data_IF_092815638402
#
_entry.id   IF_092815638402
#
_cell.length_a   1.000
_cell.length_b   1.000
_cell.length_c   1.000
_cell.angle_alpha   90.00
_cell.angle_beta   90.00
_cell.angle_gamma   90.00
#
_symmetry.space_group_name_H-M   'P 1'
#
loop_
_entity.id
_entity.type
_entity.pdbx_description
1 polymer ?
#
# COMPACT_ATOMS: atom_id res chain seq x y z
N UNK A 1 5.50 -87.49 -16.05
CA UNK A 1 4.99 -86.13 -16.96
C UNK A 1 4.80 -84.93 -15.90
N UNK A 2 5.90 -84.58 -16.33
CA UNK A 2 6.01 -82.90 -15.09
C UNK A 2 5.68 -82.12 -15.81
N UNK A 3 4.53 -81.35 -15.67
CA UNK A 3 3.79 -80.09 -15.83
C UNK A 3 4.93 -79.10 -14.62
N UNK A 4 5.35 -78.01 -15.53
CA UNK A 4 5.97 -76.85 -15.67
C UNK A 4 4.47 -75.60 -15.53
N UNK A 5 4.43 -74.19 -14.37
CA UNK A 5 3.42 -73.75 -14.35
C UNK A 5 4.70 -72.46 -14.59
N UNK A 6 4.32 -71.98 -15.73
CA UNK A 6 5.18 -70.48 -16.03
C UNK A 6 4.30 -69.36 -15.30
N UNK A 7 4.86 -68.62 -14.17
CA UNK A 7 4.34 -67.81 -13.66
C UNK A 7 4.78 -66.84 -13.92
N UNK A 8 3.81 -66.08 -14.35
CA UNK A 8 4.00 -64.46 -15.58
C UNK A 8 3.80 -63.25 -14.89
N UNK A 9 5.04 -62.83 -14.14
CA UNK A 9 5.63 -61.43 -13.16
C UNK A 9 4.91 -60.28 -14.28
N UNK A 10 4.18 -59.57 -13.98
CA UNK A 10 4.15 -58.13 -14.35
C UNK A 10 4.63 -57.29 -13.39
N UNK A 11 5.75 -56.76 -14.16
CA UNK A 11 6.63 -55.90 -13.06
C UNK A 11 5.72 -54.34 -13.63
N UNK A 12 5.04 -53.97 -13.26
CA UNK A 12 4.16 -52.60 -13.30
C UNK A 12 5.62 -51.38 -13.31
N UNK A 13 6.04 -51.12 -14.35
CA UNK A 13 7.05 -49.93 -13.67
C UNK A 13 6.19 -48.33 -13.67
N UNK A 14 6.30 -48.20 -11.91
CA UNK A 14 5.70 -46.69 -11.66
C UNK A 14 7.15 -45.64 -11.91
N UNK A 15 6.55 -45.01 -12.87
CA UNK A 15 7.39 -44.10 -13.29
C UNK A 15 6.57 -42.61 -12.54
N UNK A 16 7.86 -42.22 -11.60
CA UNK A 16 7.64 -41.13 -10.82
C UNK A 16 6.79 -39.70 -11.59
N UNK A 17 5.95 -39.54 -11.22
CA UNK A 17 5.62 -38.02 -12.22
C UNK A 17 6.21 -37.07 -11.64
N UNK A 18 7.39 -36.49 -12.23
CA UNK A 18 7.94 -35.66 -11.08
C UNK A 18 6.76 -34.43 -11.77
N UNK A 19 6.53 -33.61 -10.97
CA UNK A 19 5.47 -32.12 -10.90
C UNK A 19 6.31 -31.64 -11.13
N UNK A 20 6.77 -31.24 -12.34
CA UNK A 20 7.86 -29.87 -12.22
C UNK A 20 6.70 -28.27 -11.73
N UNK A 21 6.96 -27.85 -10.84
CA UNK A 21 6.37 -26.55 -11.02
C UNK A 21 6.37 -25.83 -12.12
N UNK A 22 5.40 -25.56 -12.40
CA UNK A 22 5.09 -24.30 -13.82
C UNK A 22 6.07 -23.19 -12.79
N UNK A 23 7.24 -22.24 -13.37
CA UNK A 23 7.88 -21.51 -13.03
C UNK A 23 6.64 -20.43 -13.69
N UNK A 24 5.88 -19.89 -12.59
CA UNK A 24 4.98 -18.48 -13.25
C UNK A 24 6.29 -17.53 -13.79
N UNK A 25 6.08 -16.98 -14.56
CA UNK A 25 7.02 -16.43 -15.24
C UNK A 25 7.37 -14.71 -14.57
N UNK A 26 8.18 -14.44 -14.11
CA UNK A 26 7.96 -12.84 -13.27
C UNK A 26 7.54 -11.92 -14.14
N UNK A 27 6.95 -11.27 -14.03
CA UNK A 27 6.25 -9.83 -14.99
C UNK A 27 7.60 -8.88 -14.35
N UNK A 28 7.79 -8.01 -16.13
CA UNK A 28 8.82 -6.47 -16.02
C UNK A 28 7.73 -5.89 -15.42
N UNK A 29 6.68 -6.29 -15.01
CA UNK A 29 5.40 -5.02 -14.64
C UNK A 29 5.31 -5.25 -12.91
N UNK A 30 5.42 -4.53 -12.26
CA UNK A 30 5.10 -4.10 -10.90
C UNK A 30 4.05 -3.38 -10.31
N UNK A 31 3.20 -3.65 -9.31
CA UNK A 31 2.04 -3.16 -8.66
C UNK A 31 2.34 -3.12 -6.94
N UNK A 32 2.07 -2.07 -6.65
CA UNK A 32 2.15 -1.76 -4.93
C UNK A 32 0.84 -1.27 -5.04
N UNK A 33 -0.35 -2.08 -4.18
CA UNK A 33 -1.57 -1.47 -3.60
C UNK A 33 -1.50 -1.15 -2.12
N UNK A 34 -1.76 -0.08 -1.81
CA UNK A 34 -1.66 0.75 -0.48
C UNK A 34 -3.31 1.16 0.06
N UNK A 35 -3.72 0.75 1.15
CA UNK A 35 -5.35 0.70 1.70
C UNK A 35 -4.94 1.67 2.67
N UNK A 36 -5.91 2.82 2.41
CA UNK A 36 -5.81 3.85 3.45
C UNK A 36 -6.80 4.20 4.43
N UNK A 37 -7.27 5.02 5.85
CA UNK A 37 -7.72 5.07 6.37
C UNK A 37 -7.94 3.96 7.21
N UNK A 38 -7.26 3.15 7.53
CA UNK A 38 -6.91 2.11 8.87
C UNK A 38 -7.22 3.31 10.09
N UNK A 39 -7.89 2.58 11.24
CA UNK A 39 -7.60 2.74 13.02
C UNK A 39 -9.12 3.59 13.06
N UNK A 40 -9.86 2.85 12.37
CA UNK A 40 -11.45 3.48 13.44
C UNK A 40 -12.47 2.39 13.12
N UNK A 41 -12.37 0.96 13.47
CA UNK A 41 -13.14 0.21 12.73
C UNK A 41 -13.93 -0.12 11.50
N UNK A 42 -12.98 0.21 10.29
CA UNK A 42 -13.39 0.72 9.67
C UNK A 42 -14.14 -0.34 8.64
N UNK A 43 -15.41 -0.11 7.50
CA UNK A 43 -16.00 -0.78 6.80
C UNK A 43 -14.97 -1.22 5.72
N UNK A 44 -15.03 -3.09 5.26
CA UNK A 44 -13.98 -3.09 4.22
C UNK A 44 -12.78 -3.69 4.95
N UNK A 45 -12.37 -3.15 6.21
CA UNK A 45 -11.15 -3.40 7.41
C UNK A 45 -10.63 -5.40 6.77
N UNK A 46 -11.80 -6.35 7.74
CA UNK A 46 -11.87 -7.45 7.59
C UNK A 46 -11.38 -8.01 5.99
N UNK A 47 -11.87 -7.59 5.45
CA UNK A 47 -11.73 -8.06 3.71
C UNK A 47 -10.73 -7.16 3.38
N UNK A 48 -10.17 -6.24 3.07
CA UNK A 48 -8.88 -5.84 2.92
C UNK A 48 -8.03 -6.93 3.21
N UNK A 49 -8.01 -7.02 4.68
CA UNK A 49 -6.89 -7.63 5.21
C UNK A 49 -6.81 -9.18 4.87
N UNK A 50 -8.20 -9.11 4.16
CA UNK A 50 -8.17 -11.35 3.54
C UNK A 50 -7.54 -11.16 2.14
N UNK A 51 -7.17 -10.11 1.70
CA UNK A 51 -7.22 -10.01 -0.04
C UNK A 51 -5.79 -11.08 -0.21
N UNK A 52 -5.40 -11.52 -1.11
CA UNK A 52 -4.64 -12.49 -1.07
C UNK A 52 -3.26 -12.12 -1.90
N UNK A 53 -2.94 -11.13 -1.70
CA UNK A 53 -2.62 -10.44 -2.33
C UNK A 53 -1.25 -9.51 -0.92
N UNK A 54 0.09 -8.86 -1.65
CA UNK A 54 1.21 -8.23 -0.60
C UNK A 54 0.15 -6.77 -0.69
N UNK A 55 -0.01 -5.84 0.59
CA UNK A 55 -0.90 -4.79 0.65
C UNK A 55 0.39 -4.36 1.37
N UNK A 56 0.46 -3.04 1.49
CA UNK A 56 0.45 -1.93 2.42
C UNK A 56 -0.53 -1.39 2.90
N UNK A 57 -0.73 -1.25 4.36
CA UNK A 57 -1.90 -1.03 5.19
C UNK A 57 -1.31 0.87 5.73
N UNK A 58 -2.19 1.63 5.42
CA UNK A 58 -1.94 3.09 6.02
C UNK A 58 -2.34 3.52 7.22
N UNK A 59 -1.97 3.09 8.49
CA UNK A 59 -3.47 3.41 9.49
C UNK A 59 -3.08 4.98 10.11
N UNK A 60 -4.11 5.53 10.52
CA UNK A 60 -4.24 6.63 11.08
C UNK A 60 -3.78 6.45 12.70
N UNK A 61 -3.40 7.50 13.16
CA UNK A 61 -2.56 7.32 14.33
C UNK A 61 -4.32 7.96 15.06
N UNK A 62 -4.18 7.90 16.43
CA UNK A 62 -4.73 8.56 17.62
C UNK A 62 -6.43 7.92 17.19
N UNK A 63 -7.02 7.04 16.86
CA UNK A 63 -8.11 6.33 16.41
C UNK A 63 -8.30 5.41 17.58
N UNK A 64 -9.74 5.00 17.32
CA UNK A 64 -9.80 3.56 18.70
C UNK A 64 -9.59 1.94 18.50
N UNK A 65 -8.92 2.05 16.88
CA UNK A 65 -8.35 0.55 16.57
C UNK A 65 -7.21 0.66 15.91
N UNK A 66 -6.37 2.42 16.04
CA UNK A 66 -4.95 2.01 15.71
C UNK A 66 -3.99 1.32 15.62
N UNK A 67 -4.28 0.61 16.79
CA UNK A 67 -2.81 0.02 17.61
C UNK A 67 -3.48 -1.70 16.94
N UNK A 68 -4.87 -1.89 17.27
CA UNK A 68 -5.55 -3.21 16.76
C UNK A 68 -5.03 -3.26 15.14
N UNK A 69 -5.59 -2.46 14.39
CA UNK A 69 -5.58 -2.43 13.24
C UNK A 69 -3.93 -2.80 12.59
N UNK A 70 -2.89 -1.94 13.12
CA UNK A 70 -1.44 -1.67 12.98
C UNK A 70 -1.09 -2.93 13.14
N UNK A 71 -1.83 -3.62 14.38
CA UNK A 71 -0.95 -5.55 14.58
C UNK A 71 -1.67 -6.33 13.88
N UNK A 72 -2.89 -6.13 13.66
CA UNK A 72 -3.90 -7.26 12.59
C UNK A 72 -3.26 -7.05 11.38
N UNK A 73 -2.87 -6.14 10.74
CA UNK A 73 -2.17 -6.14 9.12
C UNK A 73 -0.80 -6.63 9.36
N UNK A 74 -0.07 -6.32 10.64
CA UNK A 74 1.24 -7.32 10.50
C UNK A 74 1.34 -8.52 10.60
N UNK A 75 0.25 -8.88 11.67
CA UNK A 75 0.28 -10.49 11.78
C UNK A 75 -0.06 -11.56 10.88
N UNK A 76 -1.15 -10.50 9.62
CA UNK A 76 -1.58 -11.41 8.42
C UNK A 76 -0.23 -11.16 7.15
N UNK A 77 1.12 -10.33 7.41
CA UNK A 77 1.79 -10.40 7.03
C UNK A 77 1.45 -8.71 5.63
N UNK A 78 0.54 -8.27 6.35
CA UNK A 78 0.66 -6.66 5.61
C UNK A 78 2.23 -6.04 6.22
N UNK A 79 2.33 -5.06 5.47
CA UNK A 79 3.20 -3.69 5.52
C UNK A 79 2.57 -2.71 6.08
N UNK A 80 2.85 -1.94 7.11
CA UNK A 80 2.20 -1.11 8.10
C UNK A 80 2.88 0.79 7.55
N UNK A 81 2.27 1.51 7.32
CA UNK A 81 2.92 3.18 7.21
C UNK A 81 1.92 3.77 8.30
N UNK A 82 2.20 4.76 8.18
CA UNK A 82 1.27 5.89 9.15
C UNK A 82 0.51 6.93 8.19
N UNK A 83 -0.73 6.87 8.32
CA UNK A 83 -1.80 7.29 7.66
C UNK A 83 -1.61 9.07 8.69
N UNK A 84 -0.61 9.85 8.38
CA UNK A 84 -1.07 10.94 9.33
C UNK A 84 -2.02 11.99 8.61
N UNK A 85 -3.23 12.36 9.88
CA UNK A 85 -3.78 13.62 9.18
C UNK A 85 -3.28 14.59 9.12
N UNK A 86 -3.50 15.76 7.93
CA UNK A 86 -2.60 16.55 7.50
C UNK A 86 -4.08 17.24 6.61
N UNK A 87 -3.74 18.88 7.05
CA UNK A 87 -4.99 20.31 6.31
C UNK A 87 -4.96 20.33 5.07
N UNK A 88 -6.19 20.20 4.23
CA UNK A 88 -6.48 20.22 3.17
C UNK A 88 -7.12 21.28 2.71
N UNK A 89 -6.26 21.89 1.40
CA UNK A 89 -6.95 23.32 1.04
C UNK A 89 -8.62 23.28 1.12
N UNK A 90 -9.15 22.33 0.86
CA UNK A 90 -10.56 22.23 0.77
C UNK A 90 -11.14 20.57 1.52
N UNK A 91 -12.00 20.82 2.50
CA UNK A 91 -12.32 19.74 3.42
C UNK A 91 -13.43 20.19 4.30
N UNK A 92 -13.69 18.93 4.89
CA UNK A 92 -14.43 19.15 6.09
C UNK A 92 -13.59 18.91 7.38
N UNK A 93 -14.10 19.20 8.55
CA UNK A 93 -12.85 19.61 9.56
C UNK A 93 -13.60 17.75 10.43
N UNK A 94 -14.36 17.40 9.86
CA UNK A 94 -14.62 16.26 10.93
C UNK A 94 -14.00 14.57 9.84
N UNK A 95 -13.12 15.27 8.76
CA UNK A 95 -12.55 14.30 7.93
C UNK A 95 -11.49 14.71 8.46
N UNK A 96 -11.02 15.27 9.30
CA UNK A 96 -9.08 15.26 8.99
C UNK A 96 -8.84 14.35 10.00
N UNK A 97 -9.70 13.79 11.49
CA UNK A 97 -9.23 13.44 12.27
C UNK A 97 -8.98 13.89 13.67
N UNK A 98 -7.97 13.05 14.53
CA UNK A 98 -7.46 13.83 15.85
C UNK A 98 -5.85 14.23 15.33
N UNK A 99 -5.89 15.15 16.08
CA UNK A 99 -4.39 16.36 15.99
C UNK A 99 -4.20 15.96 14.91
N UNK A 100 -4.34 16.35 13.62
CA UNK A 100 -3.98 16.62 12.28
C UNK A 100 -2.82 17.52 12.46
N UNK A 101 -2.18 17.93 11.71
CA UNK A 101 -1.17 18.57 11.11
C UNK A 101 -1.49 19.37 10.15
N UNK A 102 -1.51 20.78 11.06
CA UNK A 102 -2.00 22.35 10.05
C UNK A 102 -1.12 23.18 9.98
N UNK A 103 -1.49 24.03 9.32
CA UNK A 103 -0.20 25.13 8.75
C UNK A 103 0.02 26.13 9.51
N UNK A 104 -1.20 26.67 10.71
CA UNK A 104 -1.26 27.60 12.05
C UNK A 104 -0.48 26.58 13.16
N UNK A 105 -0.21 25.38 12.91
CA UNK A 105 0.99 24.61 14.23
C UNK A 105 2.53 25.33 13.69
N UNK A 106 2.81 25.82 15.17
CA UNK A 106 4.37 25.69 15.68
C UNK A 106 5.19 24.70 15.20
N UNK A 107 6.15 24.68 15.10
CA UNK A 107 7.38 23.64 14.86
C UNK A 107 7.24 22.59 15.91
N UNK A 108 7.23 23.24 17.28
CA UNK A 108 6.84 22.48 18.62
C UNK A 108 6.18 21.38 18.54
N UNK A 109 4.90 21.67 18.05
CA UNK A 109 3.77 21.32 18.01
C UNK A 109 3.55 20.39 17.20
N UNK A 110 3.90 20.37 16.13
CA UNK A 110 4.08 19.08 14.75
C UNK A 110 5.15 18.10 15.60
N UNK A 111 6.12 18.46 15.36
CA UNK A 111 7.28 17.37 16.09
C UNK A 111 6.19 16.22 16.96
N UNK A 112 6.25 17.06 18.06
CA UNK A 112 5.23 16.13 19.26
C UNK A 112 4.57 15.63 18.69
N UNK A 113 3.53 15.92 17.82
CA UNK A 113 2.14 15.02 17.10
C UNK A 113 3.06 13.98 16.14
N UNK A 114 3.88 14.37 15.36
CA UNK A 114 4.93 13.79 14.36
C UNK A 114 5.49 12.29 15.60
N UNK A 115 6.12 12.56 16.46
CA UNK A 115 6.74 11.42 17.53
C UNK A 115 5.53 10.80 18.24
N UNK A 116 4.40 11.35 18.74
CA UNK A 116 3.18 10.50 19.24
C UNK A 116 2.61 9.71 18.50
N UNK A 117 2.48 9.69 16.72
CA UNK A 117 1.79 9.08 15.71
C UNK A 117 2.83 7.97 15.29
N UNK A 118 3.92 8.27 15.51
CA UNK A 118 5.19 6.83 15.40
C UNK A 118 5.22 6.13 16.59
N UNK A 119 4.76 6.33 17.98
CA UNK A 119 4.72 5.41 18.72
C UNK A 119 3.14 5.03 19.00
N UNK A 120 2.30 5.47 18.52
CA UNK A 120 0.61 4.37 18.13
C UNK A 120 0.63 3.68 17.02
N UNK A 121 1.29 3.97 16.31
CA UNK A 121 0.99 2.83 14.73
C UNK A 121 2.25 1.96 14.71
N UNK A 122 2.10 0.84 15.57
CA UNK A 122 3.62 -0.35 16.16
C UNK A 122 3.54 -0.95 14.38
N UNK A 123 4.84 -0.83 14.16
CA UNK A 123 5.50 -2.07 13.17
C UNK A 123 5.75 -1.31 11.75
N UNK A 124 5.13 0.22 11.77
CA UNK A 124 5.03 1.12 11.11
C UNK A 124 6.60 1.53 10.52
N UNK A 125 6.93 1.08 9.06
CA UNK A 125 7.95 1.29 8.43
C UNK A 125 7.99 2.45 7.07
N UNK A 126 7.18 3.08 7.24
CA UNK A 126 7.10 4.66 6.41
C UNK A 126 5.73 5.28 6.92
N UNK A 127 5.51 6.23 6.35
CA UNK A 127 4.26 7.37 6.26
C UNK A 127 4.09 7.77 5.25
N UNK A 128 2.52 8.15 4.92
CA UNK A 128 1.76 8.88 4.11
C UNK A 128 0.80 10.13 4.79
N UNK A 129 0.13 11.01 4.27
CA UNK A 129 -0.09 12.40 4.00
C UNK A 129 -1.93 11.17 4.12
N UNK A 130 -2.67 11.15 4.93
CA UNK A 130 -4.48 11.36 4.89
C UNK A 130 -4.70 13.10 4.35
N UNK A 131 -5.79 13.00 3.21
CA UNK A 131 -5.93 14.49 2.81
C UNK A 131 -4.15 15.38 2.84
N UNK A 132 -4.35 16.59 3.50
CA UNK A 132 -2.79 17.43 3.46
C UNK A 132 -2.40 17.82 1.87
N UNK A 133 -3.24 18.48 1.25
CA UNK A 133 -2.97 19.03 0.15
C UNK A 133 -2.93 20.12 0.23
N UNK A 134 -2.85 21.15 1.37
CA UNK A 134 -2.45 22.38 2.08
C UNK A 134 -1.18 22.05 2.40
N UNK A 135 -1.06 21.22 3.75
CA UNK A 135 0.65 20.76 4.34
C UNK A 135 1.66 20.60 3.12
N UNK A 136 1.12 19.82 2.50
CA UNK A 136 2.48 18.87 1.20
C UNK A 136 2.90 20.06 0.65
N UNK A 137 2.10 21.23 0.19
CA UNK A 137 2.78 22.36 -0.49
C UNK A 137 3.62 23.35 0.30
N UNK A 138 3.63 23.33 1.66
CA UNK A 138 4.09 23.82 2.63
C UNK A 138 5.72 23.46 3.14
N UNK A 139 6.61 24.15 2.50
CA UNK A 139 8.56 23.64 2.70
C UNK A 139 8.69 23.32 4.26
N UNK A 140 7.95 23.97 4.86
CA UNK A 140 8.71 24.25 6.66
C UNK A 140 7.82 22.81 7.00
N UNK A 141 6.92 22.86 6.58
CA UNK A 141 6.13 21.59 7.30
C UNK A 141 6.28 20.24 6.64
N UNK A 142 6.65 20.28 5.88
CA UNK A 142 7.03 18.92 4.98
C UNK A 142 8.45 18.52 5.07
N UNK A 143 9.40 19.85 5.29
CA UNK A 143 10.80 19.53 6.22
C UNK A 143 10.65 18.79 7.52
N UNK A 144 9.76 18.84 8.46
CA UNK A 144 9.40 18.98 9.66
C UNK A 144 9.45 17.31 9.64
N UNK A 145 8.35 16.92 8.86
CA UNK A 145 7.55 15.31 8.66
C UNK A 145 8.55 14.44 7.96
N UNK A 146 9.47 14.90 6.47
CA UNK A 146 10.90 13.89 6.35
C UNK A 146 11.83 14.19 7.43
N UNK A 147 11.64 15.47 7.77
CA UNK A 147 12.92 14.91 9.14
C UNK A 147 12.67 13.64 10.42
N UNK A 148 11.29 13.90 10.94
CA UNK A 148 10.77 12.65 11.84
C UNK A 148 11.08 11.50 10.76
N UNK A 149 10.61 11.15 9.77
CA UNK A 149 10.69 10.15 8.83
C UNK A 149 12.63 9.53 8.59
N UNK A 150 13.05 10.62 8.54
CA UNK A 150 14.92 10.27 8.64
C UNK A 150 15.27 9.76 9.35
N UNK A 151 14.78 10.47 10.83
CA UNK A 151 15.12 9.87 12.49
C UNK A 151 14.93 8.45 12.80
N UNK A 152 13.54 8.58 12.07
CA UNK A 152 13.35 7.04 12.18
C UNK A 152 13.12 5.90 11.38
N UNK A 153 13.88 5.90 10.72
CA UNK A 153 14.09 5.13 9.04
C UNK A 153 13.48 5.05 8.82
N UNK A 154 12.06 5.72 8.22
CA UNK A 154 10.76 5.82 7.18
C UNK A 154 10.92 6.06 5.81
N UNK A 155 10.57 5.11 5.20
CA UNK A 155 10.14 6.09 3.63
C UNK A 155 9.32 6.95 3.75
N UNK A 156 8.92 8.03 2.75
CA UNK A 156 7.46 8.84 2.26
C UNK A 156 6.99 8.32 1.39
N UNK A 157 5.19 8.10 1.48
CA UNK A 157 4.88 8.23 0.07
C UNK A 157 3.96 9.30 -0.03
N UNK A 158 3.63 9.92 -0.78
CA UNK A 158 2.97 11.15 -0.93
C UNK A 158 1.54 10.80 -1.55
N UNK A 159 0.79 10.64 -0.95
CA UNK A 159 -0.43 10.41 -1.84
C UNK A 159 -0.86 11.15 -3.06
N UNK A 160 -0.05 12.27 -3.62
CA UNK A 160 -0.80 13.09 -4.60
C UNK A 160 -2.00 13.94 -4.37
N UNK A 161 -2.10 14.10 -3.23
CA UNK A 161 -3.85 15.16 -2.90
C UNK A 161 -3.31 16.31 -3.62
N UNK A 162 -2.45 16.93 -3.84
CA UNK A 162 -2.00 18.51 -5.00
C UNK A 162 -0.95 18.13 -5.83
N UNK A 163 -1.32 18.60 -6.89
CA UNK A 163 -0.07 18.78 -8.00
C UNK A 163 0.89 19.73 -7.60
N UNK A 164 1.08 20.62 -6.75
CA UNK A 164 2.22 21.42 -5.90
C UNK A 164 2.77 21.02 -4.82
N UNK A 165 2.50 19.78 -4.32
CA UNK A 165 3.48 18.84 -3.48
C UNK A 165 5.06 18.89 -3.46
N UNK A 166 5.18 19.84 -2.42
CA UNK A 166 6.99 20.10 -2.43
C UNK A 166 7.52 18.61 -1.90
N UNK A 167 6.91 17.56 -1.30
CA UNK A 167 7.48 16.51 -0.53
C UNK A 167 8.76 15.69 -1.36
N UNK A 168 8.70 15.82 -3.58
CA UNK A 168 9.92 14.90 -3.47
C UNK A 168 10.79 15.80 -3.76
N UNK A 169 10.90 17.28 -3.42
CA UNK A 169 12.13 17.88 -3.37
C UNK A 169 12.35 18.02 -2.42
N UNK A 170 11.78 18.39 -1.40
CA UNK A 170 12.47 18.38 0.22
C UNK A 170 13.14 16.46 0.74
N UNK A 171 12.33 16.04 0.05
CA UNK A 171 12.83 14.36 0.39
C UNK A 171 14.27 14.16 -0.36
N UNK A 172 14.56 14.92 -1.23
CA UNK A 172 15.60 14.40 -2.31
C UNK A 172 16.70 15.67 -1.53
N UNK A 173 16.34 16.50 -0.87
CA UNK A 173 17.31 17.18 -0.42
C UNK A 173 17.58 16.71 1.13
N UNK A 174 16.72 15.99 1.68
CA UNK A 174 17.20 15.31 2.94
C UNK A 174 17.59 13.92 3.09
N UNK A 175 17.58 13.07 1.93
CA UNK A 175 17.67 12.06 1.71
C UNK A 175 16.64 11.01 2.28
N UNK A 176 15.74 11.34 1.93
CA UNK A 176 14.58 10.28 2.63
C UNK A 176 14.13 9.34 1.28
N UNK A 177 13.41 8.26 1.40
CA UNK A 177 12.97 7.51 0.25
C UNK A 177 11.38 8.08 0.00
N UNK A 178 11.31 8.67 -1.19
CA UNK A 178 9.56 9.15 -1.80
C UNK A 178 9.03 8.17 -2.85
N UNK A 179 8.24 7.82 -2.46
CA UNK A 179 7.31 6.98 -3.51
C UNK A 179 6.10 8.03 -3.58
N UNK A 180 6.06 7.87 -4.65
CA UNK A 180 4.65 9.04 -5.41
C UNK A 180 3.51 8.10 -5.75
N UNK A 181 1.86 8.13 -5.01
CA UNK A 181 0.70 7.70 -5.93
C UNK A 181 0.35 8.28 -7.21
N UNK A 182 0.04 7.26 -7.75
CA UNK A 182 -0.02 7.28 -9.33
C UNK A 182 -1.81 7.02 -9.83
N UNK A 183 -2.77 6.61 -8.88
CA UNK A 183 -3.84 6.16 -8.92
C UNK A 183 -5.01 5.88 -8.16
N UNK A 184 -5.79 6.37 -7.50
CA UNK A 184 -6.66 6.40 -6.35
C UNK A 184 -8.23 5.45 -7.21
N UNK A 185 -8.48 4.43 -6.71
CA UNK A 185 -8.74 3.12 -7.25
C UNK A 185 -10.44 4.30 -6.66
N UNK A 186 -10.81 5.04 -5.75
CA UNK A 186 -12.17 4.96 -5.41
C UNK A 186 -12.11 6.62 -4.53
N UNK A 187 -12.29 7.15 -5.64
CA UNK A 187 -11.69 8.99 -5.62
C UNK A 187 -13.85 9.29 -5.83
N UNK A 188 -14.27 8.30 -6.80
CA UNK A 188 -15.74 8.13 -6.33
C UNK A 188 -16.57 6.85 -6.19
N UNK A 189 -16.84 6.80 -4.70
CA UNK A 189 -18.00 5.73 -4.53
C UNK A 189 -18.14 4.66 -5.36
N UNK A 190 -18.26 4.58 -6.23
CA UNK A 190 -19.51 3.58 -7.45
C UNK A 190 -18.50 2.53 -7.48
N UNK A 191 -18.45 1.15 -7.72
CA UNK A 191 -18.34 -0.16 -8.34
C UNK A 191 -18.33 0.37 -9.75
N UNK A 192 -18.94 0.97 -10.24
CA UNK A 192 -18.36 1.30 -11.88
C UNK A 192 -16.93 2.32 -12.06
N UNK A 193 -17.10 3.29 -11.36
CA UNK A 193 -15.82 3.80 -11.20
C UNK A 193 -14.51 3.16 -10.35
N UNK A 194 -14.72 2.41 -9.81
CA UNK A 194 -13.65 1.69 -9.19
C UNK A 194 -13.37 0.92 -10.38
N UNK A 195 -14.12 -0.03 -10.66
CA UNK A 195 -13.68 -0.77 -11.92
C UNK A 195 -13.09 -0.49 -12.84
N UNK A 196 -13.72 0.51 -13.43
CA UNK A 196 -12.56 1.21 -13.92
C UNK A 196 -11.61 2.22 -13.71
N UNK A 197 -11.08 2.06 -12.41
CA UNK A 197 -9.82 2.70 -12.22
C UNK A 197 -9.01 1.77 -12.11
N UNK A 198 -9.44 0.35 -12.06
CA UNK A 198 -8.72 -0.95 -11.49
C UNK A 198 -8.53 -1.65 -13.02
N UNK A 199 -9.31 -1.13 -14.13
CA UNK A 199 -8.81 -1.90 -16.04
C UNK A 199 -7.63 -0.48 -16.29
N UNK A 200 -7.96 0.85 -15.31
CA UNK A 200 -7.17 2.24 -16.21
C UNK A 200 -5.53 1.82 -15.45
N UNK A 201 -5.49 1.28 -14.30
CA UNK A 201 -4.10 0.59 -13.62
C UNK A 201 -3.50 -0.22 -14.30
N UNK A 202 -4.34 -1.23 -15.33
CA UNK A 202 -3.93 -2.63 -15.85
C UNK A 202 -2.98 -1.25 -17.36
N UNK A 203 -3.94 -0.39 -17.57
CA UNK A 203 -3.34 0.25 -19.02
C UNK A 203 -2.10 1.02 -19.16
N UNK A 204 -2.31 1.50 -18.06
CA UNK A 204 -1.14 1.99 -17.09
C UNK A 204 0.21 1.33 -17.21
N UNK A 205 0.10 0.38 -16.36
CA UNK A 205 1.05 -0.53 -17.37
C UNK A 205 1.98 -0.81 -17.83
N UNK A 206 0.93 -0.64 -18.90
CA UNK A 206 1.80 -0.83 -20.77
C UNK A 206 3.00 0.35 -20.52
N UNK A 207 2.47 1.75 -20.27
CA UNK A 207 3.32 2.35 -20.33
C UNK A 207 4.54 2.63 -19.19
N UNK A 208 4.03 2.56 -17.99
CA UNK A 208 5.02 2.53 -16.99
C UNK A 208 5.22 1.15 -16.39
N UNK A 209 6.20 0.36 -15.85
CA UNK A 209 6.46 -0.69 -15.64
C UNK A 209 5.59 -0.74 -14.00
N UNK A 210 6.06 0.27 -13.48
CA UNK A 210 5.91 -0.15 -12.03
C UNK A 210 4.52 1.49 -11.97
N UNK A 211 3.35 0.83 -10.75
CA UNK A 211 2.33 1.50 -10.56
C UNK A 211 2.16 1.16 -9.06
N UNK A 212 1.90 2.57 -8.83
CA UNK A 212 1.62 2.39 -7.35
C UNK A 212 -0.08 3.28 -7.30
N UNK A 213 -0.82 1.96 -6.47
CA UNK A 213 -2.41 2.72 -6.10
C UNK A 213 -3.19 2.49 -4.78
N UNK A 214 -3.73 3.47 -4.48
CA UNK A 214 -3.88 3.41 -3.39
C UNK A 214 -5.70 3.12 -3.33
N UNK A 215 -6.40 2.33 -2.76
CA UNK A 215 -7.81 2.64 -2.15
C UNK A 215 -8.36 2.85 -0.77
N UNK A 216 -9.61 2.91 -0.32
CA UNK A 216 -9.62 3.20 1.11
C UNK A 216 -10.74 1.92 1.74
N UNK A 217 -10.51 2.05 2.88
CA UNK A 217 -11.29 1.44 4.18
C UNK A 217 -12.52 2.37 3.78
N UNK A 218 -13.49 2.16 4.93
CA UNK A 218 -14.68 3.40 5.47
C UNK A 218 -15.79 3.42 4.30
N UNK A 219 -16.43 4.37 4.22
CA UNK A 219 -17.69 4.45 3.39
C UNK A 219 -17.79 3.45 1.96
N UNK A 220 -16.35 3.37 1.20
CA UNK A 220 -16.55 2.96 0.19
C UNK A 220 -16.27 1.42 0.64
N UNK A 221 -15.10 1.32 1.22
CA UNK A 221 -14.42 -0.03 1.79
C UNK A 221 -15.02 -1.72 1.20
N UNK A 222 -16.23 -1.50 1.29
CA UNK A 222 -17.00 -2.87 1.05
C UNK A 222 -16.77 -3.24 -0.70
N UNK A 223 -16.93 -2.06 -1.36
CA UNK A 223 -17.35 -1.91 -2.54
C UNK A 223 -15.99 -1.88 -3.00
N UNK A 224 -14.61 -1.23 -2.51
CA UNK A 224 -13.24 -0.88 -2.83
C UNK A 224 -12.56 -2.68 -2.89
N UNK A 225 -12.70 -3.22 -1.40
CA UNK A 225 -12.22 -4.49 -1.34
C UNK A 225 -12.93 -5.72 -2.90
N UNK A 226 -14.27 -5.69 -2.73
CA UNK A 226 -14.60 -6.33 -3.60
C UNK A 226 -14.31 -5.98 -5.15
N UNK A 227 -13.78 -5.11 -5.37
CA UNK A 227 -13.22 -4.42 -6.96
C UNK A 227 -12.32 -4.62 -6.90
N UNK A 228 -11.10 -4.85 -6.03
CA UNK A 228 -9.90 -5.62 -6.08
C UNK A 228 -9.43 -7.05 -5.83
N UNK A 229 -10.77 -7.30 -4.81
CA UNK A 229 -10.74 -8.82 -4.94
C UNK A 229 -11.09 -9.40 -6.12
N UNK A 230 -11.63 -9.07 -7.26
CA UNK A 230 -12.31 -9.25 -8.54
C UNK A 230 -11.32 -9.21 -9.65
N UNK A 231 -10.53 -7.65 -9.29
CA UNK A 231 -9.47 -7.46 -10.18
C UNK A 231 -8.48 -8.37 -10.13
N UNK A 232 -8.07 -8.66 -8.82
CA UNK A 232 -6.51 -9.72 -8.95
C UNK A 232 -6.05 -10.80 -9.55
N UNK A 233 -7.15 -11.85 -10.16
CA UNK A 233 -6.66 -12.50 -11.37
C UNK A 233 -6.69 -11.65 -12.89
N UNK A 234 -6.79 -10.79 -12.96
CA UNK A 234 -6.60 -9.67 -14.15
C UNK A 234 -5.29 -9.00 -14.39
N UNK A 235 -5.20 -8.67 -13.10
CA UNK A 235 -3.91 -7.75 -12.80
C UNK A 235 -2.19 -8.51 -12.56
N UNK A 236 -2.97 -9.39 -11.95
CA UNK A 236 -1.73 -10.95 -11.99
C UNK A 236 -1.34 -11.03 -13.45
N UNK A 237 -2.03 -11.72 -14.27
CA UNK A 237 -1.62 -11.64 -15.92
C UNK A 237 -1.42 -10.67 -16.40
N UNK A 238 -0.83 -9.49 -15.96
CA UNK A 238 -0.16 -8.38 -16.22
C UNK A 238 0.85 -7.62 -16.10
N UNK A 239 1.34 -7.77 -14.31
CA UNK A 239 2.25 -7.36 -12.83
C UNK A 239 2.01 -8.33 -12.11
N UNK A 240 3.28 -8.08 -11.59
CA UNK A 240 3.68 -8.93 -9.89
C UNK A 240 3.17 -8.17 -9.17
N UNK A 241 2.17 -8.32 -7.82
CA UNK A 241 1.88 -7.95 -6.88
C UNK A 241 3.35 -7.61 -5.95
N UNK A 242 4.14 -6.21 -4.97
CA UNK A 242 5.02 -6.27 -4.51
C UNK A 242 4.06 -4.91 -3.07
N UNK A 243 5.19 -4.98 -2.15
CA UNK A 243 5.16 -4.48 -1.07
C UNK A 243 5.44 -2.91 -1.57
N UNK A 244 5.11 -2.03 -0.76
CA UNK A 244 4.99 -0.33 -1.33
C UNK A 244 6.91 -0.55 -1.06
N UNK A 245 7.74 -0.98 0.06
CA UNK A 245 8.83 -0.91 0.72
C UNK A 245 9.82 -1.44 -0.42
N UNK A 246 9.40 -2.18 -1.53
CA UNK A 246 10.07 -2.57 -2.72
C UNK A 246 10.57 -1.74 -3.33
N UNK A 247 9.75 -0.83 -3.66
CA UNK A 247 9.92 0.81 -4.41
C UNK A 247 10.81 1.47 -3.36
N UNK A 248 10.99 1.62 -2.29
CA UNK A 248 11.77 2.58 -1.45
C UNK A 248 13.18 1.94 -1.15
N UNK A 249 13.22 0.60 -1.00
CA UNK A 249 15.03 0.23 -1.03
C UNK A 249 15.26 -0.36 -2.16
N UNK A 250 14.81 -0.07 -3.44
CA UNK A 250 15.27 -0.32 -4.41
C UNK A 250 15.76 1.31 -5.31
N UNK A 251 17.64 1.04 -5.68
CA UNK A 251 17.65 2.17 -6.39
C UNK A 251 16.86 2.60 -7.62
N UNK A 252 16.54 3.69 -7.66
CA UNK A 252 15.66 4.50 -8.53
C UNK A 252 16.19 3.49 -10.19
N UNK A 253 14.85 3.47 -11.04
CA UNK A 253 15.50 3.13 -12.35
C UNK A 253 16.47 3.72 -12.98
N UNK A 254 17.93 3.76 -13.47
CA UNK A 254 18.91 4.49 -14.12
C UNK A 254 17.96 4.49 -15.34
N UNK A 255 17.77 5.85 -15.61
CA UNK A 255 16.99 6.10 -17.22
C UNK A 255 18.11 6.07 -17.66
N UNK A 256 17.82 4.95 -18.92
CA UNK A 256 18.49 4.91 -19.98
C UNK A 256 18.63 6.38 -21.47
#
# INVERSE_FOLDING_TARGET
MRKYTIALLIFTMFLPSFLFPVQAKAHTNKVAIVIDDFGNNMKGTDKMLSLPIPLTVAVMPFLPSTKEDAIAAHKKGHEVIIHMPMEPIKGKKEWLGPKAITTDLSDEEINNRLEQAIQEVPHAIGMNNHMGSKVTADERIVRLILAACKKHGLFYLDSKTNPKSVVPKIGKELGVPIIENQLFFDDVYTAAHISKQAQLLIKKLQEKPIMVAIGHVGPPGEITSRVIETSIPNIRAHADFIFLSDLALSPPPVSK
#
